data_IF_390447216083
#
_entry.id   IF_390447216083
#
_cell.length_a   1.000
_cell.length_b   1.000
_cell.length_c   1.000
_cell.angle_alpha   90.00
_cell.angle_beta   90.00
_cell.angle_gamma   90.00
#
_symmetry.space_group_name_H-M   'P 1'
#
loop_
_entity.id
_entity.type
_entity.pdbx_description
1 polymer ?
2 water ?
#
# COMPACT_ATOMS: atom_id res chain seq x y z
N UNK A 3 1.42 -3.78 -17.63
CA UNK A 3 1.34 -2.58 -18.53
C UNK A 3 -0.06 -1.90 -18.72
N UNK A 4 -0.30 -0.78 -17.98
CA UNK A 4 -1.60 -0.11 -18.11
C UNK A 4 -1.81 0.63 -19.42
N UNK A 5 -3.05 0.62 -19.86
CA UNK A 5 -3.47 1.31 -21.05
C UNK A 5 -3.75 2.77 -20.78
N UNK A 6 -3.58 3.58 -21.82
CA UNK A 6 -3.65 5.02 -21.67
C UNK A 6 -4.98 5.54 -22.18
N UNK A 7 -5.35 6.73 -21.73
CA UNK A 7 -6.60 7.33 -22.12
C UNK A 7 -6.65 7.52 -23.64
N UNK A 8 -7.81 7.35 -24.25
CA UNK A 8 -7.99 7.78 -25.65
C UNK A 8 -8.59 9.17 -25.50
N UNK A 9 -8.28 10.05 -26.45
CA UNK A 9 -8.88 11.38 -26.52
C UNK A 9 -8.51 12.32 -25.35
N UNK A 10 -7.25 12.23 -24.89
CA UNK A 10 -6.74 13.18 -23.92
C UNK A 10 -6.70 14.60 -24.47
N UNK A 11 -7.44 15.51 -23.84
CA UNK A 11 -7.36 16.95 -24.12
C UNK A 11 -6.32 17.61 -23.22
N UNK A 12 -5.06 17.61 -23.68
CA UNK A 12 -3.91 17.85 -22.82
C UNK A 12 -3.97 19.22 -22.16
N UNK A 13 -4.37 20.24 -22.91
CA UNK A 13 -4.34 21.59 -22.33
C UNK A 13 -5.26 21.70 -21.09
N UNK A 14 -6.30 20.85 -21.03
CA UNK A 14 -7.31 20.87 -19.93
C UNK A 14 -6.77 20.34 -18.56
N UNK A 15 -5.58 19.73 -18.57
CA UNK A 15 -4.95 19.23 -17.33
C UNK A 15 -4.13 20.30 -16.63
N UNK A 16 -4.04 21.50 -17.24
CA UNK A 16 -3.22 22.57 -16.67
C UNK A 16 -3.62 23.00 -15.28
N UNK A 17 -2.64 23.38 -14.48
CA UNK A 17 -2.88 24.06 -13.20
C UNK A 17 -2.56 23.16 -12.00
N UNK A 18 -3.20 23.43 -10.87
CA UNK A 18 -2.74 22.87 -9.61
C UNK A 18 -3.27 21.48 -9.41
N UNK A 19 -2.43 20.55 -8.93
CA UNK A 19 -2.91 19.21 -8.53
C UNK A 19 -2.31 18.85 -7.20
N UNK A 20 -2.89 17.85 -6.52
CA UNK A 20 -2.28 17.29 -5.33
C UNK A 20 -2.19 15.75 -5.50
N UNK A 21 -1.14 15.15 -4.97
CA UNK A 21 -0.94 13.70 -5.01
C UNK A 21 -1.78 13.10 -3.84
N UNK A 22 -2.83 12.44 -4.20
CA UNK A 22 -3.66 11.73 -3.19
C UNK A 22 -3.14 10.31 -2.86
N UNK A 23 -2.69 9.56 -3.89
CA UNK A 23 -2.25 8.19 -3.62
C UNK A 23 -1.13 7.88 -4.58
N UNK A 24 -0.25 6.95 -4.17
CA UNK A 24 0.87 6.46 -5.03
C UNK A 24 0.97 4.99 -4.89
N UNK A 25 1.44 4.28 -5.94
CA UNK A 25 1.58 2.84 -5.85
C UNK A 25 2.72 2.42 -6.77
N UNK A 26 3.39 1.34 -6.45
CA UNK A 26 4.57 0.96 -7.25
C UNK A 26 4.78 -0.55 -7.22
N UNK A 27 5.43 -1.07 -8.25
CA UNK A 27 5.72 -2.46 -8.35
C UNK A 27 6.82 -2.90 -7.35
N UNK A 28 7.70 -2.00 -6.95
CA UNK A 28 8.79 -2.34 -6.03
C UNK A 28 8.59 -1.47 -4.82
N UNK A 29 8.59 -2.09 -3.64
CA UNK A 29 8.45 -1.39 -2.37
C UNK A 29 9.48 -0.27 -2.18
N UNK A 30 10.75 -0.52 -2.57
CA UNK A 30 11.84 0.44 -2.41
C UNK A 30 11.66 1.75 -3.16
N UNK A 31 10.95 1.73 -4.27
CA UNK A 31 10.65 2.95 -5.03
C UNK A 31 9.89 4.02 -4.27
N UNK A 32 9.05 3.61 -3.30
CA UNK A 32 8.15 4.55 -2.56
C UNK A 32 8.25 4.60 -1.05
N UNK A 33 9.03 3.69 -0.49
CA UNK A 33 9.01 3.33 0.94
C UNK A 33 9.51 4.37 1.98
N UNK A 34 10.05 5.52 1.58
CA UNK A 34 10.44 6.52 2.59
C UNK A 34 10.14 7.84 1.92
N UNK A 35 10.24 8.99 2.59
CA UNK A 35 10.03 10.26 1.80
C UNK A 35 11.22 10.57 0.90
N UNK A 36 12.28 9.83 1.10
CA UNK A 36 13.42 10.04 0.24
C UNK A 36 13.51 8.94 -0.79
N UNK A 37 12.44 8.14 -0.96
CA UNK A 37 12.41 7.11 -1.99
C UNK A 37 12.40 7.85 -3.34
N UNK A 38 13.09 7.29 -4.38
CA UNK A 38 13.15 7.96 -5.72
C UNK A 38 11.81 8.35 -6.32
N UNK A 39 10.77 7.51 -6.17
CA UNK A 39 9.50 7.91 -6.80
C UNK A 39 8.49 8.57 -5.84
N UNK A 40 8.92 8.83 -4.60
CA UNK A 40 8.09 9.61 -3.64
C UNK A 40 8.19 11.10 -4.01
N UNK A 41 7.44 11.49 -5.03
CA UNK A 41 7.40 12.82 -5.52
C UNK A 41 5.99 13.28 -5.57
N UNK A 42 5.77 14.45 -5.06
CA UNK A 42 4.43 15.00 -4.91
C UNK A 42 4.20 16.01 -6.00
N UNK A 43 3.14 15.80 -6.78
CA UNK A 43 2.89 16.67 -7.93
C UNK A 43 2.29 17.96 -7.42
N UNK A 44 2.83 19.10 -7.88
CA UNK A 44 2.14 20.36 -7.54
C UNK A 44 1.43 21.08 -8.69
N UNK A 45 1.89 20.88 -9.93
CA UNK A 45 1.33 21.52 -11.09
C UNK A 45 1.67 20.73 -12.37
N UNK A 46 0.73 20.69 -13.29
CA UNK A 46 0.90 20.19 -14.64
C UNK A 46 0.78 21.42 -15.53
N UNK A 47 1.80 21.56 -16.40
CA UNK A 47 1.96 22.75 -17.23
C UNK A 47 2.16 22.34 -18.67
N UNK A 48 1.08 22.08 -19.37
CA UNK A 48 1.15 21.74 -20.78
C UNK A 48 1.82 22.89 -21.57
N UNK A 49 2.51 22.56 -22.65
CA UNK A 49 3.24 23.58 -23.41
C UNK A 49 2.48 23.79 -24.73
N UNK A 50 2.71 24.96 -25.40
CA UNK A 50 2.07 25.21 -26.68
C UNK A 50 2.29 24.13 -27.72
N UNK A 51 3.44 23.47 -27.65
CA UNK A 51 3.81 22.43 -28.58
C UNK A 51 3.11 21.10 -28.38
N UNK A 52 2.45 20.90 -27.24
CA UNK A 52 1.87 19.59 -26.92
C UNK A 52 2.70 18.73 -25.97
N UNK A 53 3.76 19.30 -25.37
CA UNK A 53 4.54 18.54 -24.37
C UNK A 53 3.97 18.80 -22.96
N UNK A 54 4.57 18.22 -21.92
CA UNK A 54 3.91 18.36 -20.59
C UNK A 54 4.93 18.55 -19.50
N UNK A 55 4.94 19.73 -18.91
CA UNK A 55 5.86 19.97 -17.86
C UNK A 55 5.19 19.57 -16.56
N UNK A 56 5.96 18.91 -15.68
CA UNK A 56 5.42 18.42 -14.41
C UNK A 56 6.26 19.04 -13.31
N UNK A 57 5.61 19.80 -12.43
CA UNK A 57 6.33 20.36 -11.31
C UNK A 57 6.04 19.53 -10.04
N UNK A 58 7.07 19.21 -9.27
CA UNK A 58 6.92 18.28 -8.16
C UNK A 58 7.67 18.82 -6.92
N UNK A 59 7.26 18.35 -5.72
CA UNK A 59 7.96 18.58 -4.42
C UNK A 59 8.53 17.25 -3.99
N UNK A 60 9.77 17.30 -3.49
CA UNK A 60 10.27 16.24 -2.67
C UNK A 60 10.37 16.83 -1.26
N UNK A 67 12.01 20.43 -1.38
CA UNK A 67 12.86 20.47 -2.59
C UNK A 67 11.96 20.40 -3.83
N UNK A 68 12.21 21.27 -4.81
CA UNK A 68 11.38 21.24 -5.99
C UNK A 68 12.08 20.54 -7.14
N UNK A 69 11.27 20.05 -8.10
CA UNK A 69 11.76 19.23 -9.21
C UNK A 69 10.91 19.64 -10.42
N UNK A 70 11.54 19.76 -11.58
CA UNK A 70 10.88 20.14 -12.86
C UNK A 70 11.20 19.05 -13.87
N UNK A 71 10.17 18.42 -14.44
CA UNK A 71 10.32 17.32 -15.41
C UNK A 71 9.57 17.77 -16.65
N UNK A 72 10.22 17.78 -17.82
CA UNK A 72 9.48 18.03 -19.04
C UNK A 72 9.23 16.71 -19.80
N UNK A 73 7.95 16.39 -20.03
CA UNK A 73 7.51 15.18 -20.73
C UNK A 73 7.20 15.50 -22.17
N UNK A 74 7.97 14.87 -23.06
CA UNK A 74 7.90 15.16 -24.48
C UNK A 74 6.83 14.33 -25.15
N UNK A 75 6.06 14.96 -26.01
CA UNK A 75 5.01 14.27 -26.74
C UNK A 75 5.52 13.14 -27.61
N UNK A 76 4.60 12.24 -27.95
CA UNK A 76 4.82 11.09 -28.83
C UNK A 76 3.55 11.05 -29.73
N UNK A 77 3.44 10.04 -30.59
CA UNK A 77 2.27 9.91 -31.49
C UNK A 77 1.02 9.49 -30.72
N UNK A 78 1.23 8.98 -29.48
CA UNK A 78 0.12 8.68 -28.58
C UNK A 78 -0.07 9.88 -27.68
N UNK A 79 -1.27 10.46 -27.71
CA UNK A 79 -1.60 11.70 -27.03
C UNK A 79 -1.48 11.58 -25.50
N UNK A 80 -1.54 10.34 -25.01
CA UNK A 80 -1.51 10.09 -23.57
C UNK A 80 -0.21 9.46 -23.09
N UNK A 81 0.80 9.35 -23.99
CA UNK A 81 2.11 8.84 -23.62
C UNK A 81 3.16 9.93 -23.89
N UNK A 82 4.07 10.06 -22.94
CA UNK A 82 5.10 11.06 -23.04
C UNK A 82 6.40 10.39 -22.70
N UNK A 83 7.49 10.97 -23.19
CA UNK A 83 8.82 10.54 -22.88
C UNK A 83 9.55 11.44 -21.89
N UNK A 84 10.24 10.85 -20.91
CA UNK A 84 10.93 11.64 -19.91
C UNK A 84 12.30 11.08 -19.73
N UNK A 85 13.14 11.81 -18.98
CA UNK A 85 14.51 11.40 -18.72
C UNK A 85 14.84 11.82 -17.27
N UNK A 86 14.25 11.15 -16.27
CA UNK A 86 14.32 11.64 -14.87
C UNK A 86 13.77 10.56 -13.95
N UNK A 87 14.24 10.54 -12.70
CA UNK A 87 13.81 9.51 -11.73
C UNK A 87 14.09 8.08 -12.16
N UNK A 88 15.09 7.88 -13.03
CA UNK A 88 15.29 6.58 -13.66
C UNK A 88 14.06 6.05 -14.38
N UNK A 89 13.22 6.90 -14.94
CA UNK A 89 12.03 6.45 -15.68
C UNK A 89 12.13 7.05 -17.07
N UNK A 90 11.41 6.51 -18.05
CA UNK A 90 11.44 7.15 -19.38
C UNK A 90 10.12 7.35 -20.03
N UNK A 91 9.02 6.96 -19.38
CA UNK A 91 7.72 7.10 -20.00
C UNK A 91 6.74 7.60 -18.92
N UNK A 92 5.85 8.53 -19.31
CA UNK A 92 4.72 8.96 -18.47
C UNK A 92 3.49 8.59 -19.26
N UNK A 93 2.50 7.99 -18.59
CA UNK A 93 1.28 7.55 -19.28
C UNK A 93 0.09 8.12 -18.58
N UNK A 94 -0.83 8.77 -19.28
CA UNK A 94 -2.00 9.30 -18.57
C UNK A 94 -3.08 8.24 -18.72
N UNK A 95 -3.53 7.72 -17.60
CA UNK A 95 -4.47 6.60 -17.62
C UNK A 95 -5.91 7.06 -17.82
N UNK A 96 -6.29 8.11 -17.09
CA UNK A 96 -7.67 8.58 -17.11
C UNK A 96 -7.69 9.88 -16.39
N UNK A 97 -8.59 10.78 -16.80
CA UNK A 97 -8.84 12.03 -16.08
C UNK A 97 -10.23 12.54 -16.45
N UNK A 98 -10.79 13.41 -15.63
CA UNK A 98 -11.96 14.19 -16.06
C UNK A 98 -11.60 15.68 -15.98
N UNK A 99 -10.30 15.99 -15.83
CA UNK A 99 -9.76 17.39 -15.95
C UNK A 99 -10.07 18.27 -14.79
N UNK A 100 -11.33 18.18 -14.37
CA UNK A 100 -11.84 19.08 -13.33
C UNK A 100 -11.70 18.57 -11.88
N UNK A 101 -11.52 17.26 -11.71
CA UNK A 101 -11.46 16.63 -10.36
C UNK A 101 -10.28 15.70 -10.06
N UNK A 102 -10.03 14.77 -10.97
CA UNK A 102 -9.00 13.74 -10.74
C UNK A 102 -8.18 13.44 -12.00
N UNK A 103 -6.98 12.90 -11.78
CA UNK A 103 -6.13 12.43 -12.87
C UNK A 103 -5.27 11.28 -12.40
N UNK A 104 -5.21 10.22 -13.21
CA UNK A 104 -4.38 9.08 -12.91
C UNK A 104 -3.27 8.92 -13.95
N UNK A 105 -2.04 8.75 -13.47
CA UNK A 105 -0.91 8.52 -14.42
C UNK A 105 0.06 7.51 -13.83
N UNK A 106 0.94 6.99 -14.69
CA UNK A 106 2.01 6.09 -14.30
C UNK A 106 3.28 6.57 -14.97
N UNK A 107 4.38 6.18 -14.39
CA UNK A 107 5.70 6.35 -14.98
C UNK A 107 6.27 4.94 -14.98
N UNK A 108 7.08 4.66 -15.96
CA UNK A 108 7.74 3.38 -16.07
C UNK A 108 9.08 3.58 -16.83
N UNK A 109 9.97 2.61 -16.68
CA UNK A 109 11.14 2.51 -17.53
C UNK A 109 10.75 1.37 -18.45
N UNK A 110 10.36 1.76 -19.65
CA UNK A 110 9.84 0.86 -20.70
C UNK A 110 10.70 -0.39 -20.93
N UNK A 111 12.00 -0.33 -20.60
CA UNK A 111 12.86 -1.50 -20.70
C UNK A 111 12.92 -2.40 -19.46
N UNK A 112 12.47 -1.89 -18.30
CA UNK A 112 12.40 -2.73 -17.07
C UNK A 112 11.18 -2.37 -16.19
N UNK A 113 9.96 -2.61 -16.69
CA UNK A 113 8.76 -2.15 -15.97
C UNK A 113 8.66 -2.69 -14.53
N UNK A 114 8.82 -4.00 -14.37
CA UNK A 114 8.70 -4.65 -13.07
C UNK A 114 9.55 -4.05 -11.97
N UNK A 115 10.56 -3.27 -12.35
CA UNK A 115 11.42 -2.65 -11.33
C UNK A 115 11.16 -1.14 -11.17
N UNK A 116 10.18 -0.61 -11.93
CA UNK A 116 10.06 0.83 -12.17
C UNK A 116 8.63 1.38 -12.21
N UNK A 117 7.62 0.54 -12.38
CA UNK A 117 6.24 1.00 -12.58
C UNK A 117 5.76 1.73 -11.30
N UNK A 118 5.39 2.99 -11.42
CA UNK A 118 4.87 3.74 -10.28
C UNK A 118 3.74 4.66 -10.75
N UNK A 119 2.58 4.56 -10.07
CA UNK A 119 1.42 5.31 -10.50
C UNK A 119 0.94 6.18 -9.38
N UNK A 120 0.19 7.22 -9.75
CA UNK A 120 -0.44 8.16 -8.78
C UNK A 120 -1.89 8.50 -9.14
N UNK A 121 -2.64 8.86 -8.11
CA UNK A 121 -3.92 9.47 -8.25
C UNK A 121 -3.74 10.93 -7.81
N UNK A 122 -4.07 11.84 -8.72
CA UNK A 122 -3.98 13.27 -8.42
C UNK A 122 -5.38 13.82 -8.25
N UNK A 123 -5.53 14.83 -7.42
CA UNK A 123 -6.79 15.54 -7.28
C UNK A 123 -6.58 17.04 -7.37
N UNK A 124 -7.64 17.74 -7.76
CA UNK A 124 -7.63 19.21 -7.92
C UNK A 124 -7.72 19.98 -6.59
N UNK A 125 -8.34 19.39 -5.57
CA UNK A 125 -8.43 20.02 -4.22
C UNK A 125 -7.67 19.26 -3.11
N UNK A 126 -7.46 19.91 -1.95
CA UNK A 126 -6.87 19.27 -0.77
C UNK A 126 -7.96 18.52 0.01
N UNK A 127 -8.62 17.60 -0.66
CA UNK A 127 -9.60 16.75 -0.01
C UNK A 127 -9.32 15.32 -0.40
N UNK A 128 -9.60 14.38 0.49
CA UNK A 128 -9.58 13.02 0.03
C UNK A 128 -10.81 12.65 -0.75
N UNK A 129 -10.61 12.07 -1.93
CA UNK A 129 -11.69 11.84 -2.85
C UNK A 129 -11.75 10.34 -3.03
N UNK A 130 -12.77 9.70 -2.43
CA UNK A 130 -12.85 8.26 -2.41
C UNK A 130 -13.17 7.62 -3.74
N UNK A 131 -13.83 8.39 -4.61
CA UNK A 131 -14.10 7.95 -5.97
C UNK A 131 -12.80 7.88 -6.82
N UNK A 132 -12.00 8.93 -6.79
CA UNK A 132 -10.68 8.91 -7.45
C UNK A 132 -9.86 7.71 -6.95
N UNK A 133 -9.86 7.46 -5.64
CA UNK A 133 -9.24 6.25 -5.07
C UNK A 133 -9.79 4.91 -5.59
N UNK A 134 -11.10 4.83 -5.75
CA UNK A 134 -11.69 3.62 -6.36
C UNK A 134 -11.27 3.45 -7.81
N UNK A 135 -11.28 4.52 -8.57
CA UNK A 135 -10.81 4.44 -9.96
C UNK A 135 -9.33 4.07 -10.02
N UNK A 136 -8.54 4.63 -9.11
CA UNK A 136 -7.09 4.34 -9.07
C UNK A 136 -6.91 2.83 -8.80
N UNK A 137 -7.56 2.30 -7.76
CA UNK A 137 -7.45 0.86 -7.46
C UNK A 137 -7.91 -0.04 -8.61
N UNK A 138 -8.97 0.35 -9.29
CA UNK A 138 -9.47 -0.40 -10.47
C UNK A 138 -8.39 -0.37 -11.57
N UNK A 139 -7.76 0.77 -11.78
CA UNK A 139 -6.71 0.85 -12.79
C UNK A 139 -5.55 -0.09 -12.42
N UNK A 140 -5.17 -0.10 -11.15
CA UNK A 140 -4.09 -0.94 -10.63
C UNK A 140 -4.39 -2.46 -10.53
N UNK A 141 -5.66 -2.85 -10.60
CA UNK A 141 -6.10 -4.21 -10.19
C UNK A 141 -5.34 -5.37 -10.88
N UNK A 142 -4.99 -5.25 -12.19
CA UNK A 142 -4.19 -6.33 -12.73
C UNK A 142 -2.65 -6.09 -12.80
N UNK A 143 -2.20 -4.92 -12.32
CA UNK A 143 -0.81 -4.50 -12.37
C UNK A 143 -0.06 -5.07 -11.18
N UNK A 144 1.27 -5.32 -11.34
CA UNK A 144 1.91 -6.01 -10.21
C UNK A 144 2.43 -5.07 -9.10
N UNK A 145 1.56 -4.39 -8.36
CA UNK A 145 2.01 -3.41 -7.35
C UNK A 145 2.26 -4.11 -6.02
N UNK A 146 3.29 -3.68 -5.31
CA UNK A 146 3.64 -4.20 -4.00
C UNK A 146 3.65 -3.17 -2.88
N UNK A 147 3.45 -1.89 -3.22
CA UNK A 147 3.28 -0.79 -2.23
C UNK A 147 2.18 0.16 -2.73
N UNK A 148 1.25 0.52 -1.84
CA UNK A 148 0.28 1.54 -2.16
C UNK A 148 0.22 2.43 -0.95
N UNK A 149 0.24 3.73 -1.18
CA UNK A 149 0.22 4.76 -0.12
C UNK A 149 -0.91 5.73 -0.40
N UNK A 150 -1.57 6.22 0.65
CA UNK A 150 -2.50 7.31 0.40
C UNK A 150 -2.25 8.41 1.43
N UNK A 151 -2.52 9.66 1.02
CA UNK A 151 -2.05 10.84 1.72
C UNK A 151 -3.21 11.75 2.08
N UNK A 152 -3.02 12.59 3.09
CA UNK A 152 -3.90 13.74 3.26
C UNK A 152 -3.23 14.87 2.49
N UNK A 153 -3.83 15.34 1.37
CA UNK A 153 -3.16 16.35 0.54
C UNK A 153 -2.73 17.63 1.27
N UNK A 154 -3.41 17.91 2.37
CA UNK A 154 -3.08 19.03 3.24
C UNK A 154 -1.65 19.06 3.75
N UNK A 155 -1.09 17.88 4.04
CA UNK A 155 0.19 17.77 4.74
C UNK A 155 1.35 18.36 3.93
N UNK A 156 1.54 17.82 2.72
CA UNK A 156 2.67 18.25 1.93
C UNK A 156 2.45 19.67 1.45
N UNK A 157 1.21 19.99 1.07
CA UNK A 157 0.79 21.33 0.64
C UNK A 157 1.16 22.44 1.64
N UNK B 3 -12.74 -0.14 13.98
CA UNK B 3 -12.14 -1.46 14.37
C UNK B 3 -12.73 -2.66 13.61
N UNK B 4 -11.84 -3.49 13.00
CA UNK B 4 -12.27 -4.75 12.42
C UNK B 4 -12.96 -5.68 13.42
N UNK B 5 -13.99 -6.32 12.93
CA UNK B 5 -14.67 -7.39 13.61
C UNK B 5 -13.78 -8.62 13.68
N UNK B 6 -13.88 -9.33 14.79
CA UNK B 6 -13.09 -10.54 15.00
C UNK B 6 -13.89 -11.80 14.63
N UNK B 7 -13.16 -12.88 14.40
CA UNK B 7 -13.73 -14.15 14.01
C UNK B 7 -14.64 -14.71 15.11
N UNK B 8 -15.76 -15.31 14.69
CA UNK B 8 -16.57 -16.08 15.62
C UNK B 8 -16.04 -17.49 15.52
N UNK B 9 -16.03 -18.18 16.65
CA UNK B 9 -15.70 -19.59 16.72
C UNK B 9 -14.30 -19.96 16.26
N UNK B 10 -13.31 -19.12 16.61
CA UNK B 10 -11.89 -19.46 16.44
C UNK B 10 -11.50 -20.75 17.18
N UNK B 11 -10.98 -21.71 16.43
CA UNK B 11 -10.37 -22.91 17.01
C UNK B 11 -8.87 -22.71 17.14
N UNK B 12 -8.45 -22.20 18.30
CA UNK B 12 -7.14 -21.58 18.44
C UNK B 12 -6.02 -22.59 18.21
N UNK B 13 -6.19 -23.81 18.69
CA UNK B 13 -5.11 -24.79 18.60
C UNK B 13 -4.80 -25.11 17.10
N UNK B 14 -5.79 -24.90 16.22
CA UNK B 14 -5.62 -25.18 14.77
C UNK B 14 -4.74 -24.20 13.97
N UNK B 15 -4.37 -23.08 14.59
CA UNK B 15 -3.51 -22.08 13.91
C UNK B 15 -2.05 -22.36 14.13
N UNK B 16 -1.76 -23.42 14.92
CA UNK B 16 -0.37 -23.76 15.23
C UNK B 16 0.52 -24.00 14.01
N UNK B 17 1.78 -23.66 14.13
CA UNK B 17 2.78 -24.07 13.15
C UNK B 17 3.26 -22.90 12.29
N UNK B 18 3.74 -23.22 11.10
CA UNK B 18 4.52 -22.27 10.33
C UNK B 18 3.60 -21.39 9.55
N UNK B 19 3.86 -20.07 9.51
CA UNK B 19 3.14 -19.13 8.62
C UNK B 19 4.12 -18.22 7.94
N UNK B 20 3.69 -17.58 6.84
CA UNK B 20 4.47 -16.54 6.21
C UNK B 20 3.61 -15.24 6.05
N UNK B 21 4.23 -14.10 6.21
CA UNK B 21 3.58 -12.80 6.05
C UNK B 21 3.51 -12.50 4.53
N UNK B 22 2.32 -12.58 3.98
CA UNK B 22 2.11 -12.23 2.54
C UNK B 22 1.84 -10.72 2.31
N UNK B 23 1.08 -10.09 3.22
CA UNK B 23 0.79 -8.67 3.05
C UNK B 23 0.67 -8.04 4.39
N UNK B 24 0.95 -6.74 4.45
CA UNK B 24 0.76 -5.92 5.68
C UNK B 24 0.11 -4.64 5.31
N UNK B 25 -0.71 -4.07 6.22
CA UNK B 25 -1.33 -2.78 5.98
C UNK B 25 -1.41 -2.03 7.30
N UNK B 26 -1.40 -0.70 7.26
CA UNK B 26 -1.45 0.06 8.50
C UNK B 26 -2.13 1.40 8.31
N UNK B 27 -2.66 1.94 9.40
CA UNK B 27 -3.27 3.26 9.40
C UNK B 27 -2.26 4.41 9.23
N UNK B 28 -1.03 4.23 9.67
CA UNK B 28 0.04 5.27 9.60
C UNK B 28 1.13 4.71 8.74
N UNK B 29 1.51 5.47 7.71
CA UNK B 29 2.61 5.09 6.80
C UNK B 29 3.91 4.77 7.57
N UNK B 30 4.24 5.59 8.59
CA UNK B 30 5.46 5.40 9.38
C UNK B 30 5.56 4.07 10.11
N UNK B 31 4.43 3.44 10.42
CA UNK B 31 4.47 2.14 11.10
C UNK B 31 5.07 1.00 10.26
N UNK B 32 5.02 1.14 8.93
CA UNK B 32 5.42 0.05 8.01
C UNK B 32 6.46 0.41 6.97
N UNK B 33 6.74 1.69 6.87
CA UNK B 33 7.45 2.35 5.75
C UNK B 33 8.91 1.92 5.44
N UNK B 34 9.60 1.22 6.31
CA UNK B 34 10.94 0.71 5.93
C UNK B 34 11.05 -0.65 6.57
N UNK B 35 12.10 -1.45 6.31
CA UNK B 35 12.20 -2.75 7.05
C UNK B 35 12.53 -2.57 8.53
N UNK B 36 12.89 -1.35 8.87
CA UNK B 36 13.17 -1.08 10.25
C UNK B 36 12.00 -0.33 10.89
N UNK B 37 10.85 -0.23 10.22
CA UNK B 37 9.67 0.42 10.82
C UNK B 37 9.16 -0.47 11.96
N UNK B 38 8.58 0.12 13.04
CA UNK B 38 8.06 -0.64 14.22
C UNK B 38 7.17 -1.84 13.93
N UNK B 39 6.25 -1.76 12.94
CA UNK B 39 5.37 -2.90 12.74
C UNK B 39 5.76 -3.76 11.52
N UNK B 40 6.89 -3.46 10.89
CA UNK B 40 7.40 -4.37 9.81
C UNK B 40 8.01 -5.60 10.51
N UNK B 41 7.13 -6.51 10.91
CA UNK B 41 7.53 -7.76 11.50
C UNK B 41 6.95 -8.90 10.70
N UNK B 42 7.74 -9.91 10.49
CA UNK B 42 7.34 -10.99 9.64
C UNK B 42 7.08 -12.24 10.50
N UNK B 43 5.87 -12.76 10.42
CA UNK B 43 5.47 -13.86 11.27
C UNK B 43 6.12 -15.13 10.79
N UNK B 44 6.74 -15.87 11.71
CA UNK B 44 7.27 -17.17 11.31
C UNK B 44 6.53 -18.37 11.90
N UNK B 45 5.98 -18.21 13.11
CA UNK B 45 5.24 -19.29 13.73
C UNK B 45 4.19 -18.75 14.69
N UNK B 46 3.08 -19.47 14.77
CA UNK B 46 2.04 -19.24 15.77
C UNK B 46 2.08 -20.48 16.67
N UNK B 47 2.26 -20.22 17.99
CA UNK B 47 2.45 -21.28 18.99
C UNK B 47 1.36 -21.11 20.08
N UNK B 48 0.15 -21.63 19.85
CA UNK B 48 -0.87 -21.60 20.90
C UNK B 48 -0.36 -22.39 22.13
N UNK B 49 -0.81 -22.00 23.31
CA UNK B 49 -0.35 -22.64 24.55
C UNK B 49 -1.50 -23.46 25.13
N UNK B 50 -1.18 -24.45 26.00
CA UNK B 50 -2.22 -25.26 26.62
C UNK B 50 -3.33 -24.48 27.31
N UNK B 51 -2.98 -23.33 27.85
CA UNK B 51 -3.90 -22.45 28.52
C UNK B 51 -4.86 -21.68 27.62
N UNK B 52 -4.62 -21.62 26.31
CA UNK B 52 -5.49 -20.78 25.46
C UNK B 52 -4.88 -19.43 25.13
N UNK B 53 -3.59 -19.22 25.43
CA UNK B 53 -2.92 -17.98 25.01
C UNK B 53 -2.20 -18.21 23.66
N UNK B 54 -1.54 -17.20 23.11
CA UNK B 54 -1.01 -17.39 21.73
C UNK B 54 0.36 -16.79 21.60
N UNK B 55 1.34 -17.64 21.45
CA UNK B 55 2.67 -17.14 21.27
C UNK B 55 2.90 -16.87 19.78
N UNK B 56 3.53 -15.74 19.50
CA UNK B 56 3.81 -15.31 18.14
C UNK B 56 5.33 -15.15 17.97
N UNK B 57 5.92 -15.92 17.07
CA UNK B 57 7.35 -15.76 16.80
C UNK B 57 7.49 -14.95 15.53
N UNK B 58 8.35 -13.93 15.55
CA UNK B 58 8.52 -13.05 14.38
C UNK B 58 10.01 -12.90 14.00
N UNK B 59 10.25 -12.50 12.74
CA UNK B 59 11.58 -12.04 12.21
C UNK B 59 11.50 -10.53 11.97
N UNK B 60 12.58 -9.82 12.31
CA UNK B 60 12.74 -8.40 11.97
C UNK B 60 13.97 -8.26 11.05
N UNK B 67 16.87 -10.77 12.93
CA UNK B 67 16.59 -10.75 14.36
C UNK B 67 15.25 -11.43 14.66
N UNK B 68 15.18 -12.22 15.74
CA UNK B 68 13.92 -12.86 16.11
C UNK B 68 13.22 -12.08 17.23
N UNK B 69 11.90 -12.24 17.33
CA UNK B 69 11.08 -11.54 18.31
C UNK B 69 10.06 -12.57 18.77
N UNK B 70 9.75 -12.56 20.05
CA UNK B 70 8.79 -13.52 20.67
C UNK B 70 7.79 -12.66 21.46
N UNK B 71 6.52 -12.78 21.10
CA UNK B 71 5.44 -12.01 21.68
C UNK B 71 4.46 -13.04 22.24
N UNK B 72 4.07 -12.91 23.51
CA UNK B 72 2.98 -13.75 24.02
C UNK B 72 1.68 -12.96 24.16
N UNK B 73 0.64 -13.46 23.49
CA UNK B 73 -0.71 -12.87 23.46
C UNK B 73 -1.63 -13.61 24.41
N UNK B 74 -2.12 -12.87 25.40
CA UNK B 74 -2.87 -13.49 26.49
C UNK B 74 -4.34 -13.47 26.15
N UNK B 75 -4.99 -14.59 26.42
CA UNK B 75 -6.39 -14.76 26.13
C UNK B 75 -7.25 -13.75 26.89
N UNK B 76 -8.47 -13.57 26.39
CA UNK B 76 -9.47 -12.70 26.96
C UNK B 76 -10.81 -13.46 26.83
N UNK B 77 -11.92 -12.81 27.14
CA UNK B 77 -13.24 -13.47 27.07
C UNK B 77 -13.67 -13.74 25.62
N UNK B 78 -13.09 -12.98 24.67
CA UNK B 78 -13.37 -13.18 23.23
C UNK B 78 -12.30 -14.09 22.72
N UNK B 79 -12.69 -15.22 22.13
CA UNK B 79 -11.75 -16.22 21.67
C UNK B 79 -10.77 -15.70 20.61
N UNK B 80 -11.09 -14.58 19.97
CA UNK B 80 -10.29 -14.10 18.86
C UNK B 80 -9.61 -12.78 19.17
N UNK B 81 -9.73 -12.31 20.42
CA UNK B 81 -9.00 -11.12 20.87
C UNK B 81 -7.95 -11.52 21.94
N UNK B 82 -6.76 -10.97 21.82
CA UNK B 82 -5.70 -11.29 22.79
C UNK B 82 -5.07 -10.00 23.21
N UNK B 83 -4.45 -10.01 24.41
CA UNK B 83 -3.76 -8.86 24.90
C UNK B 83 -2.26 -9.02 24.79
N UNK B 84 -1.58 -7.97 24.36
CA UNK B 84 -0.14 -7.99 24.24
C UNK B 84 0.47 -6.77 24.87
N UNK B 85 1.77 -6.78 24.95
CA UNK B 85 2.54 -5.69 25.56
C UNK B 85 3.86 -5.54 24.81
N UNK B 86 3.81 -5.10 23.54
CA UNK B 86 4.99 -5.12 22.64
C UNK B 86 4.67 -4.33 21.37
N UNK B 87 5.70 -3.79 20.74
CA UNK B 87 5.54 -2.99 19.50
C UNK B 87 4.69 -1.76 19.67
N UNK B 88 4.58 -1.26 20.92
CA UNK B 88 3.62 -0.19 21.25
C UNK B 88 2.17 -0.56 20.91
N UNK B 89 1.81 -1.84 20.98
CA UNK B 89 0.43 -2.23 20.70
C UNK B 89 -0.07 -2.95 21.93
N UNK B 90 -1.38 -3.06 22.10
CA UNK B 90 -1.87 -3.85 23.22
C UNK B 90 -2.93 -4.88 22.94
N UNK B 91 -3.33 -5.02 21.65
CA UNK B 91 -4.33 -6.01 21.33
C UNK B 91 -3.96 -6.71 20.01
N UNK B 92 -4.30 -8.00 19.93
CA UNK B 92 -4.18 -8.77 18.67
C UNK B 92 -5.58 -9.29 18.42
N UNK B 93 -6.08 -9.15 17.19
CA UNK B 93 -7.43 -9.60 16.81
C UNK B 93 -7.35 -10.56 15.66
N UNK B 94 -7.91 -11.75 15.75
CA UNK B 94 -7.88 -12.68 14.59
C UNK B 94 -9.17 -12.38 13.82
N UNK B 95 -9.01 -11.92 12.60
CA UNK B 95 -10.15 -11.51 11.79
C UNK B 95 -10.81 -12.69 11.10
N UNK B 96 -10.02 -13.64 10.61
CA UNK B 96 -10.55 -14.75 9.85
C UNK B 96 -9.44 -15.68 9.57
N UNK B 97 -9.75 -16.96 9.45
CA UNK B 97 -8.78 -17.98 9.02
C UNK B 97 -9.53 -19.21 8.54
N UNK B 98 -8.88 -20.06 7.76
CA UNK B 98 -9.39 -21.40 7.50
C UNK B 98 -8.33 -22.41 7.99
N UNK B 99 -7.34 -21.93 8.76
CA UNK B 99 -6.40 -22.81 9.52
C UNK B 99 -5.38 -23.45 8.65
N UNK B 100 -5.87 -23.96 7.52
CA UNK B 100 -5.02 -24.71 6.61
C UNK B 100 -4.33 -23.91 5.49
N UNK B 101 -4.81 -22.71 5.22
CA UNK B 101 -4.26 -21.91 4.08
C UNK B 101 -3.88 -20.45 4.37
N UNK B 102 -4.79 -19.75 5.02
CA UNK B 102 -4.59 -18.31 5.28
C UNK B 102 -5.09 -17.90 6.67
N UNK B 103 -4.57 -16.77 7.14
CA UNK B 103 -5.02 -16.20 8.41
C UNK B 103 -4.85 -14.70 8.36
N UNK B 104 -5.88 -13.99 8.81
CA UNK B 104 -5.84 -12.53 8.83
C UNK B 104 -5.92 -12.03 10.27
N UNK B 105 -5.03 -11.11 10.64
CA UNK B 105 -5.12 -10.53 12.03
C UNK B 105 -4.71 -9.07 11.99
N UNK B 106 -5.03 -8.35 13.07
CA UNK B 106 -4.63 -6.98 13.25
C UNK B 106 -4.09 -6.82 14.69
N UNK B 107 -3.29 -5.80 14.86
CA UNK B 107 -2.80 -5.36 16.16
C UNK B 107 -3.22 -3.90 16.21
N UNK B 108 -3.52 -3.41 17.41
CA UNK B 108 -3.85 -2.01 17.60
C UNK B 108 -3.44 -1.62 19.04
N UNK B 109 -3.32 -0.32 19.27
CA UNK B 109 -3.27 0.18 20.63
C UNK B 109 -4.67 0.69 20.85
N UNK B 110 -5.42 -0.08 21.62
CA UNK B 110 -6.85 0.14 21.86
C UNK B 110 -7.18 1.57 22.31
N UNK B 111 -6.23 2.29 22.91
CA UNK B 111 -6.46 3.70 23.28
C UNK B 111 -6.10 4.74 22.20
N UNK B 112 -5.47 4.31 21.11
CA UNK B 112 -5.16 5.19 19.96
C UNK B 112 -5.11 4.39 18.65
N UNK B 113 -6.25 3.89 18.19
CA UNK B 113 -6.20 2.98 17.02
C UNK B 113 -5.65 3.65 15.75
N UNK B 114 -6.04 4.90 15.52
CA UNK B 114 -5.68 5.59 14.28
C UNK B 114 -4.21 5.86 14.09
N UNK B 115 -3.42 5.74 15.16
CA UNK B 115 -1.96 5.87 15.03
C UNK B 115 -1.23 4.54 15.14
N UNK B 116 -2.00 3.44 15.18
CA UNK B 116 -1.51 2.12 15.62
C UNK B 116 -2.11 0.88 14.92
N UNK B 117 -3.19 1.01 14.16
CA UNK B 117 -3.81 -0.17 13.55
C UNK B 117 -2.91 -0.74 12.44
N UNK B 118 -2.54 -2.01 12.57
CA UNK B 118 -1.71 -2.65 11.55
C UNK B 118 -2.16 -4.10 11.39
N UNK B 119 -2.45 -4.51 10.15
CA UNK B 119 -3.01 -5.82 9.89
C UNK B 119 -2.10 -6.59 8.97
N UNK B 120 -2.21 -7.93 9.00
CA UNK B 120 -1.48 -8.83 8.07
C UNK B 120 -2.34 -9.90 7.49
N UNK B 121 -1.90 -10.39 6.32
CA UNK B 121 -2.39 -11.59 5.71
C UNK B 121 -1.24 -12.62 5.80
N UNK B 122 -1.51 -13.72 6.47
CA UNK B 122 -0.52 -14.79 6.60
C UNK B 122 -0.96 -15.97 5.74
N UNK B 123 0.01 -16.69 5.22
CA UNK B 123 -0.24 -17.89 4.45
C UNK B 123 0.59 -19.04 4.96
N UNK B 124 0.09 -20.25 4.74
CA UNK B 124 0.79 -21.47 5.18
C UNK B 124 2.00 -21.88 4.33
N UNK B 125 2.00 -21.52 3.04
CA UNK B 125 3.13 -21.81 2.12
C UNK B 125 3.87 -20.54 1.62
N UNK B 126 5.04 -20.73 1.00
CA UNK B 126 5.78 -19.64 0.41
C UNK B 126 5.25 -19.26 -0.97
N UNK B 127 3.94 -19.25 -1.14
CA UNK B 127 3.33 -18.92 -2.41
C UNK B 127 2.55 -17.65 -2.26
N UNK B 128 2.48 -16.86 -3.33
CA UNK B 128 1.51 -15.78 -3.26
C UNK B 128 0.11 -16.31 -3.52
N UNK B 129 -0.82 -15.95 -2.66
CA UNK B 129 -2.13 -16.53 -2.68
C UNK B 129 -3.10 -15.35 -2.91
N UNK B 130 -3.60 -15.21 -4.16
CA UNK B 130 -4.45 -14.06 -4.52
C UNK B 130 -5.80 -14.03 -3.86
N UNK B 131 -6.27 -15.21 -3.45
CA UNK B 131 -7.53 -15.28 -2.73
C UNK B 131 -7.40 -14.74 -1.28
N UNK B 132 -6.38 -15.17 -0.56
CA UNK B 132 -6.03 -14.55 0.73
C UNK B 132 -5.90 -13.01 0.65
N UNK B 133 -5.25 -12.51 -0.40
CA UNK B 133 -5.18 -11.06 -0.65
C UNK B 133 -6.54 -10.40 -0.90
N UNK B 134 -7.39 -11.04 -1.67
CA UNK B 134 -8.75 -10.54 -1.84
C UNK B 134 -9.51 -10.46 -0.50
N UNK B 135 -9.40 -11.51 0.31
CA UNK B 135 -10.02 -11.53 1.66
C UNK B 135 -9.41 -10.43 2.56
N UNK B 136 -8.10 -10.26 2.46
CA UNK B 136 -7.41 -9.21 3.24
C UNK B 136 -7.94 -7.83 2.81
N UNK B 137 -8.01 -7.54 1.51
CA UNK B 137 -8.51 -6.22 1.08
C UNK B 137 -9.99 -5.98 1.47
N UNK B 138 -10.81 -7.01 1.38
CA UNK B 138 -12.20 -6.88 1.79
C UNK B 138 -12.27 -6.58 3.29
N UNK B 139 -11.44 -7.24 4.08
CA UNK B 139 -11.39 -6.96 5.52
C UNK B 139 -11.03 -5.49 5.80
N UNK B 140 -10.04 -4.99 5.08
CA UNK B 140 -9.57 -3.62 5.26
C UNK B 140 -10.42 -2.52 4.61
N UNK B 141 -11.38 -2.91 3.75
CA UNK B 141 -12.13 -1.92 2.91
C UNK B 141 -12.74 -0.73 3.69
N UNK B 142 -13.26 -0.94 4.92
CA UNK B 142 -13.73 0.24 5.66
C UNK B 142 -12.75 0.84 6.68
N UNK B 143 -11.59 0.21 6.83
CA UNK B 143 -10.61 0.56 7.85
C UNK B 143 -9.77 1.69 7.28
N UNK B 144 -9.21 2.57 8.15
CA UNK B 144 -8.54 3.72 7.56
C UNK B 144 -7.03 3.48 7.31
N UNK B 145 -6.70 2.67 6.31
CA UNK B 145 -5.30 2.33 6.02
C UNK B 145 -4.67 3.33 5.05
N UNK B 146 -3.41 3.67 5.28
CA UNK B 146 -2.65 4.55 4.40
C UNK B 146 -1.42 3.93 3.77
N UNK B 147 -1.04 2.71 4.19
CA UNK B 147 0.04 1.93 3.54
C UNK B 147 -0.38 0.44 3.45
N UNK B 148 -0.13 -0.18 2.30
CA UNK B 148 -0.40 -1.58 2.14
C UNK B 148 0.81 -2.07 1.35
N UNK B 149 1.36 -3.18 1.80
CA UNK B 149 2.57 -3.79 1.24
C UNK B 149 2.26 -5.25 0.93
N UNK B 150 2.74 -5.78 -0.20
CA UNK B 150 2.66 -7.23 -0.38
C UNK B 150 4.06 -7.77 -0.73
N UNK B 151 4.31 -9.02 -0.29
CA UNK B 151 5.63 -9.61 -0.29
C UNK B 151 5.67 -10.91 -1.11
N UNK B 152 6.83 -11.24 -1.63
CA UNK B 152 7.08 -12.62 -2.03
C UNK B 152 7.60 -13.33 -0.79
N UNK B 153 6.84 -14.28 -0.20
CA UNK B 153 7.27 -14.92 1.05
C UNK B 153 8.68 -15.57 1.06
N UNK B 154 9.15 -15.99 -0.11
CA UNK B 154 10.50 -16.55 -0.30
C UNK B 154 11.64 -15.70 0.24
N UNK B 155 11.52 -14.38 0.09
CA UNK B 155 12.62 -13.46 0.37
C UNK B 155 13.02 -13.52 1.84
N UNK B 156 12.06 -13.33 2.74
CA UNK B 156 12.40 -13.29 4.15
C UNK B 156 12.66 -14.69 4.70
N UNK B 157 11.90 -15.68 4.24
CA UNK B 157 12.14 -17.09 4.58
C UNK B 157 13.60 -17.52 4.32
#
# INVERSE_FOLDING_TARGET
TNIPQTMQDLDLQEVAGTWYSLAMAASDISLLDSESAPLRVYVEELKPTPEGDLEILLQKWENKGCAQKKIIAEKTESPAEFKIDALDENKVLVLDTDYKNYLLFCMENAATPGQSLACQALVRTQMVDDEALEKFDKALQPLPMHIRLSFNPTRMAERCRI
TNIPQTMQDLDLQEVAGTWYSLAMAASDISLLDSESAPLRVYVEELKPTPEGDLEILLQKWENKGCAQKKIIAEKTESPAEFKIDALDENKVLVLDTDYKNYLLFCMENAATPGQSLACQALVRTQMVDDEALEKFDKALQPLPMHIRLSFNPTRMAERCRI
#
